data_IF_004518553978
#
_entry.id   IF_004518553978
#
_cell.length_a   1.000
_cell.length_b   1.000
_cell.length_c   1.000
_cell.angle_alpha   90.00
_cell.angle_beta   90.00
_cell.angle_gamma   90.00
#
_symmetry.space_group_name_H-M   'P 1'
#
loop_
_entity.id
_entity.type
_entity.pdbx_description
1 polymer ?
#
# COMPACT_ATOMS: atom_id res chain seq x y z
N UNK A 1 -12.15 12.66 2.15
CA UNK A 1 -10.72 11.64 2.02
C UNK A 1 -10.31 11.26 0.94
N UNK A 2 -9.29 11.48 0.66
CA UNK A 2 -8.51 11.35 -0.83
C UNK A 2 -8.04 9.40 -0.67
N UNK A 3 -8.59 8.87 -1.80
CA UNK A 3 -7.95 7.73 -2.22
C UNK A 3 -7.39 7.76 -3.49
N UNK A 4 -5.92 7.15 -3.50
CA UNK A 4 -5.09 7.42 -4.59
C UNK A 4 -4.55 5.86 -4.97
N UNK A 5 -4.90 5.47 -6.12
CA UNK A 5 -4.35 3.98 -6.72
C UNK A 5 -2.93 3.98 -7.34
N UNK A 6 -2.15 3.29 -6.59
CA UNK A 6 -1.22 3.23 -7.69
C UNK A 6 -0.94 1.80 -8.23
N UNK A 7 -1.14 1.27 -9.66
CA UNK A 7 -1.06 0.79 -10.46
C UNK A 7 0.53 -0.21 -11.73
N UNK A 8 -0.03 -1.27 -11.62
CA UNK A 8 1.18 -1.37 -12.78
C UNK A 8 1.23 -3.21 -12.72
N UNK A 9 2.41 -3.80 -13.49
CA UNK A 9 2.40 -5.08 -13.66
C UNK A 9 3.81 -5.29 -12.29
N UNK A 10 3.37 -6.87 -12.35
CA UNK A 10 4.60 -7.21 -11.30
C UNK A 10 5.66 -6.69 -11.54
N UNK A 11 6.41 -6.36 -10.23
CA UNK A 11 7.96 -6.03 -10.06
C UNK A 11 8.04 -4.58 -10.53
N UNK A 12 7.29 -4.17 -10.70
CA UNK A 12 7.69 -2.72 -10.87
C UNK A 12 7.92 -1.21 -10.11
N UNK A 13 7.80 -1.98 -8.90
CA UNK A 13 8.44 -1.45 -7.55
C UNK A 13 7.56 -0.49 -7.08
N UNK A 14 5.65 -0.62 -7.44
CA UNK A 14 4.36 -0.44 -6.54
C UNK A 14 4.68 -0.22 -5.06
N UNK A 15 4.77 -1.21 -4.49
CA UNK A 15 5.56 -1.67 -2.97
C UNK A 15 6.69 -0.86 -2.75
N UNK A 16 7.20 -0.42 -3.35
CA UNK A 16 8.47 0.41 -3.17
C UNK A 16 8.12 1.53 -2.97
N UNK A 17 7.51 1.93 -4.45
CA UNK A 17 7.16 3.35 -4.48
C UNK A 17 6.13 4.01 -3.12
N UNK A 18 5.28 3.09 -2.57
CA UNK A 18 4.10 3.20 -1.78
C UNK A 18 5.26 3.72 0.08
N UNK A 19 5.68 2.74 -0.01
CA UNK A 19 6.55 2.51 1.51
C UNK A 19 7.77 3.57 1.15
N UNK A 20 8.12 4.06 0.10
CA UNK A 20 9.00 5.42 0.34
C UNK A 20 8.24 7.09 0.18
N UNK A 21 6.72 6.51 0.18
CA UNK A 21 5.53 7.61 0.19
C UNK A 21 5.26 7.84 1.46
N UNK A 22 5.28 6.41 1.97
CA UNK A 22 4.34 6.47 3.83
C UNK A 22 5.78 7.26 4.46
N UNK A 23 7.19 6.69 4.41
CA UNK A 23 8.08 7.10 5.14
C UNK A 23 8.10 9.22 5.07
N UNK A 24 7.91 9.56 4.13
CA UNK A 24 7.68 10.75 3.66
C UNK A 24 6.82 11.31 4.34
N UNK A 25 5.18 11.11 4.55
CA UNK A 25 4.12 11.83 4.99
C UNK A 25 3.47 11.50 6.21
N UNK A 26 4.17 10.13 6.87
CA UNK A 26 3.23 9.58 7.85
C UNK A 26 3.21 10.56 9.25
N UNK A 27 4.26 11.38 8.98
CA UNK A 27 4.31 12.35 10.84
C UNK A 27 3.24 13.42 10.40
N UNK A 28 2.33 13.40 9.37
CA UNK A 28 1.78 14.60 9.35
C UNK A 28 0.31 14.12 9.71
N UNK A 29 -0.19 12.74 9.89
CA UNK A 29 -1.40 12.04 10.62
C UNK A 29 -1.10 11.33 11.50
N UNK A 30 -2.48 11.99 12.18
CA UNK A 30 -2.81 11.53 13.41
C UNK A 30 -2.54 9.85 13.93
N UNK A 31 -2.44 9.22 12.76
CA UNK A 31 -1.98 7.96 12.78
C UNK A 31 -1.82 6.97 11.07
N UNK A 32 -1.13 6.74 11.00
CA UNK A 32 -0.59 5.79 10.01
C UNK A 32 -0.16 4.55 10.16
N UNK A 33 -0.83 3.68 8.91
CA UNK A 33 -0.40 2.26 8.67
C UNK A 33 -0.10 1.88 7.29
N UNK A 34 0.81 1.13 6.94
CA UNK A 34 1.19 0.22 6.25
C UNK A 34 0.53 -1.00 6.89
N UNK A 35 -0.48 -1.61 5.81
CA UNK A 35 -0.87 -2.94 5.81
C UNK A 35 -0.19 -3.85 4.70
N UNK A 36 0.75 -4.26 4.45
CA UNK A 36 1.53 -5.10 3.89
C UNK A 36 0.56 -6.40 2.86
N UNK A 37 1.10 -7.13 2.50
CA UNK A 37 0.59 -8.19 1.36
C UNK A 37 -1.10 -8.30 1.55
N UNK A 38 -1.66 -7.78 1.64
CA UNK A 38 -3.16 -7.53 1.26
C UNK A 38 -3.88 -8.89 0.44
N UNK A 39 -3.45 -9.37 -0.52
CA UNK A 39 -3.87 -10.56 -1.01
C UNK A 39 -3.54 -11.96 -0.53
N UNK A 40 -2.09 -11.55 -0.18
CA UNK A 40 -2.05 -12.57 1.10
C UNK A 40 -2.34 -12.79 1.56
N UNK A 41 -2.88 -12.06 2.59
CA UNK A 41 -3.23 -12.08 4.23
C UNK A 41 -4.10 -12.99 4.21
N UNK A 42 -5.22 -11.81 3.19
CA UNK A 42 -6.76 -12.42 3.03
C UNK A 42 -6.80 -13.48 2.48
N UNK A 43 -5.84 -14.44 1.98
CA UNK A 43 -6.18 -15.49 1.16
C UNK A 43 -5.85 -16.50 2.08
N UNK A 44 -5.41 -16.64 3.05
CA UNK A 44 -4.13 -17.62 4.18
C UNK A 44 -5.02 -17.52 5.56
N UNK A 45 -5.56 -15.74 5.55
CA UNK A 45 -6.15 -15.81 7.00
C UNK A 45 -7.52 -15.54 6.88
N UNK A 46 -8.09 -14.76 5.95
CA UNK A 46 -9.43 -14.18 6.14
C UNK A 46 -9.56 -12.49 6.39
N UNK A 47 -10.44 -12.08 5.54
CA UNK A 47 -10.51 -10.71 5.55
C UNK A 47 -10.31 -9.98 7.36
N UNK A 48 -11.29 -10.78 8.14
CA UNK A 48 -11.13 -10.57 9.50
C UNK A 48 -9.59 -10.31 10.23
N UNK A 49 -9.14 -10.93 9.94
CA UNK A 49 -7.64 -11.24 9.86
C UNK A 49 -6.55 -9.79 10.07
N UNK A 50 -6.85 -9.58 8.71
CA UNK A 50 -6.50 -8.11 8.16
C UNK A 50 -6.83 -7.02 9.33
N UNK A 51 -8.09 -6.88 8.94
CA UNK A 51 -8.97 -5.74 10.27
C UNK A 51 -8.31 -6.10 11.39
N UNK A 52 -8.08 -7.13 11.84
CA UNK A 52 -7.24 -7.10 13.31
C UNK A 52 -6.13 -6.54 13.24
N UNK A 53 -5.04 -7.27 11.97
CA UNK A 53 -3.85 -6.68 12.39
C UNK A 53 -4.12 -4.82 12.35
N UNK A 54 -4.63 -4.60 11.13
CA UNK A 54 -4.83 -2.98 11.16
C UNK A 54 -5.33 -2.58 12.39
N UNK A 55 -6.35 -2.77 12.98
CA UNK A 55 -6.50 -2.06 14.36
C UNK A 55 -5.63 -2.23 14.63
N UNK A 56 -4.77 -3.58 15.20
CA UNK A 56 -3.46 -3.23 15.96
C UNK A 56 -2.70 -2.24 16.26
N UNK A 57 -2.39 -2.25 14.39
CA UNK A 57 -1.12 -1.21 14.31
C UNK A 57 -1.91 -0.18 14.69
N UNK A 58 -2.90 0.72 14.43
CA UNK A 58 -3.59 1.89 14.81
C UNK A 58 -4.25 2.43 15.87
N UNK A 59 -4.09 0.95 17.11
CA UNK A 59 -4.53 1.09 18.18
C UNK A 59 -3.53 0.96 18.89
N UNK A 60 -2.39 0.78 18.78
CA UNK A 60 -1.60 -0.01 19.29
C UNK A 60 -2.29 -1.25 21.06
N UNK A 61 -3.28 -2.03 20.21
CA UNK A 61 -3.76 -3.11 21.09
C UNK A 61 -3.07 -4.09 20.78
N UNK A 62 -2.90 -4.73 21.89
CA UNK A 62 -2.63 -6.60 21.15
C UNK A 62 -3.63 -7.27 21.30
N UNK A 63 -4.00 -7.93 20.45
CA UNK A 63 -5.25 -9.56 20.68
C UNK A 63 -6.65 -9.31 20.15
N UNK A 64 -6.38 -8.00 19.33
CA UNK A 64 -8.03 -7.55 18.79
C UNK A 64 -8.74 -8.88 18.44
N UNK A 65 -9.90 -9.33 19.31
CA UNK A 65 -10.38 -11.07 19.28
C UNK A 65 -11.64 -10.15 18.47
N UNK A 66 -11.63 -10.16 17.26
CA UNK A 66 -13.37 -9.89 16.35
C UNK A 66 -13.51 -11.07 16.07
N UNK A 67 -15.20 -11.29 16.51
CA UNK A 67 -15.94 -12.25 16.18
C UNK A 67 -16.35 -12.32 14.85
N UNK A 68 -16.49 -11.03 13.85
CA UNK A 68 -16.86 -11.10 12.45
C UNK A 68 -16.32 -10.41 11.74
N UNK A 69 -15.87 -10.40 10.48
CA UNK A 69 -15.27 -9.10 9.88
C UNK A 69 -16.75 -7.78 9.87
N UNK A 70 -17.85 -7.85 9.96
CA UNK A 70 -18.71 -6.69 10.04
C UNK A 70 -18.05 -6.23 11.42
N UNK A 71 -17.54 -6.96 12.39
CA UNK A 71 -17.41 -6.27 13.90
C UNK A 71 -16.29 -5.37 13.48
N UNK A 72 -15.50 -5.75 13.01
CA UNK A 72 -14.15 -5.25 12.47
C UNK A 72 -14.53 -4.03 11.66
N UNK A 73 -15.04 -4.03 10.78
CA UNK A 73 -15.26 -3.10 9.42
C UNK A 73 -16.36 -1.45 10.79
N UNK A 74 -17.25 -2.18 11.73
CA UNK A 74 -17.76 -1.35 12.38
C UNK A 74 -16.78 -0.70 13.17
N UNK A 75 -15.75 -1.28 14.29
CA UNK A 75 -14.91 -0.89 14.70
C UNK A 75 -13.72 0.15 14.01
N UNK A 76 -13.49 -0.01 12.75
CA UNK A 76 -12.37 0.77 11.82
C UNK A 76 -12.86 2.04 11.55
N UNK A 77 -14.21 2.26 11.31
CA UNK A 77 -15.10 2.85 11.25
C UNK A 77 -15.32 4.14 12.41
N UNK A 78 -15.80 3.22 13.44
CA UNK A 78 -15.92 4.30 14.65
C UNK A 78 -14.65 5.17 15.61
N UNK A 79 -13.64 3.77 15.68
CA UNK A 79 -12.30 4.67 15.03
C UNK A 79 -11.68 5.74 14.43
N UNK A 80 -11.77 5.55 13.89
CA UNK A 80 -11.15 6.48 12.56
C UNK A 80 -11.75 7.94 11.50
N UNK A 81 -13.16 7.47 12.01
CA UNK A 81 -13.78 8.50 11.38
C UNK A 81 -13.52 10.10 11.59
N UNK A 82 -13.13 9.98 13.06
CA UNK A 82 -12.48 11.25 13.34
C UNK A 82 -11.17 11.59 13.11
N UNK A 83 -10.52 10.68 12.84
CA UNK A 83 -8.91 10.88 13.08
C UNK A 83 -8.59 11.21 11.26
N UNK A 84 -7.52 11.87 11.22
CA UNK A 84 -6.75 12.22 10.06
C UNK A 84 -5.88 10.75 9.63
N UNK A 85 -5.77 9.73 9.27
CA UNK A 85 -5.23 8.55 9.13
C UNK A 85 -4.35 8.83 7.47
N UNK A 86 -3.12 8.41 7.72
CA UNK A 86 -2.74 7.95 6.31
C UNK A 86 -2.04 6.17 6.34
N UNK A 87 -3.54 5.65 5.74
CA UNK A 87 -3.43 4.37 5.12
C UNK A 87 -3.02 3.87 4.04
N UNK A 88 -2.05 2.67 3.95
CA UNK A 88 -1.32 1.95 2.80
C UNK A 88 -1.79 0.84 2.74
N UNK A 89 -2.80 0.27 1.98
CA UNK A 89 -3.00 -0.79 1.44
C UNK A 89 -2.12 -1.72 0.12
N UNK A 90 -1.36 -2.58 0.37
CA UNK A 90 -0.01 -2.95 -0.65
C UNK A 90 -1.18 -4.66 -1.18
N UNK A 91 -0.62 -4.99 -2.27
CA UNK A 91 -1.23 -5.65 -3.01
C UNK A 91 -2.51 -6.50 -3.17
N UNK A 92 -3.55 -5.30 -3.24
CA UNK A 92 -4.78 -5.50 -3.56
C UNK A 92 -5.63 -6.28 -4.62
N UNK A 93 -6.13 -7.40 -4.75
CA UNK A 93 -6.24 -8.39 -5.89
C UNK A 93 -7.80 -8.39 -5.42
N UNK A 94 -8.66 -7.92 -4.90
CA UNK A 94 -9.89 -8.26 -4.77
C UNK A 94 -10.63 -7.26 -3.87
N UNK A 95 -12.04 -7.03 -4.30
CA UNK A 95 -12.81 -6.11 -3.80
C UNK A 95 -13.37 -6.22 -2.50
N UNK A 96 -13.52 -7.55 -1.67
CA UNK A 96 -13.65 -7.55 -1.08
C UNK A 96 -12.49 -7.46 0.23
N UNK A 97 -11.69 -7.17 -0.07
CA UNK A 97 -10.73 -6.47 0.89
C UNK A 97 -10.74 -5.34 0.75
N UNK A 98 -11.31 -3.99 -0.13
CA UNK A 98 -11.39 -2.71 -0.08
C UNK A 98 -12.52 -2.58 0.54
N UNK A 99 -13.87 -3.19 0.78
CA UNK A 99 -14.77 -3.32 1.23
C UNK A 99 -14.53 -3.56 2.31
N UNK A 100 -13.87 -3.94 3.23
CA UNK A 100 -13.66 -4.72 4.60
C UNK A 100 -12.79 -3.70 5.76
N UNK A 101 -11.76 -3.14 4.71
CA UNK A 101 -10.95 -2.35 5.06
C UNK A 101 -11.28 -0.64 5.05
N UNK A 102 -11.19 -0.25 3.53
CA UNK A 102 -11.83 0.94 3.44
C UNK A 102 -12.87 1.70 3.69
N UNK A 103 -14.61 0.57 2.97
CA UNK A 103 -15.62 0.83 3.50
C UNK A 103 -16.19 1.78 2.35
N UNK A 104 -16.77 2.60 3.21
CA UNK A 104 -17.16 3.82 2.42
C UNK A 104 -16.61 5.46 3.25
N UNK A 105 -16.82 6.44 2.15
CA UNK A 105 -15.76 7.58 2.30
C UNK A 105 -15.87 8.20 3.69
N UNK A 106 -16.95 8.22 4.40
CA UNK A 106 -17.03 8.41 5.73
C UNK A 106 -16.55 7.61 7.15
N UNK A 107 -15.59 6.74 6.88
CA UNK A 107 -14.54 5.82 7.59
C UNK A 107 -13.65 6.54 7.95
N UNK A 108 -12.99 7.44 7.60
CA UNK A 108 -12.10 8.44 8.03
C UNK A 108 -12.35 9.62 8.18
N UNK A 109 -11.43 10.38 8.80
CA UNK A 109 -11.77 11.69 8.99
C UNK A 109 -11.28 12.58 8.24
N UNK A 110 -11.45 14.15 8.03
CA UNK A 110 -10.76 14.83 7.57
C UNK A 110 -9.67 14.76 6.75
N UNK A 111 -8.87 15.37 6.02
CA UNK A 111 -7.56 15.20 5.51
C UNK A 111 -6.89 13.93 5.54
N UNK A 112 -7.46 12.35 6.01
CA UNK A 112 -7.25 11.26 5.50
C UNK A 112 -6.90 10.74 4.17
N UNK A 113 -5.52 10.18 3.68
CA UNK A 113 -5.65 9.98 2.41
C UNK A 113 -5.40 8.22 2.65
N UNK A 114 -6.21 7.46 1.76
CA UNK A 114 -5.47 6.39 1.77
C UNK A 114 -4.92 5.62 0.54
N UNK A 115 -4.23 5.13 0.11
CA UNK A 115 -3.23 4.94 -0.95
C UNK A 115 -3.39 3.23 -1.40
N UNK A 116 -3.73 2.63 -2.47
CA UNK A 116 -3.77 1.04 -2.51
C UNK A 116 -2.70 1.17 -4.08
N UNK A 117 -2.18 -0.28 -3.65
CA UNK A 117 -1.37 -0.74 -4.58
C UNK A 117 -1.92 -1.75 -5.03
N UNK A 118 -2.09 -2.22 -7.02
CA UNK A 118 -2.90 -3.16 -7.35
C UNK A 118 -2.06 -3.12 -8.42
N UNK A 119 -2.30 -4.64 -9.10
CA UNK A 119 -1.61 -4.87 -10.68
C UNK A 119 -3.34 -4.69 -11.34
N UNK A 120 -4.22 -4.67 -10.97
CA UNK A 120 -5.93 -4.73 -11.97
C UNK A 120 -5.99 -3.13 -11.66
N UNK A 121 -5.90 -2.56 -12.52
CA UNK A 121 -6.80 -0.74 -13.09
C UNK A 121 -8.01 -0.64 -12.68
N UNK A 122 -8.80 -2.26 -12.81
CA UNK A 122 -10.40 -2.15 -12.72
C UNK A 122 -11.06 -2.46 -11.19
N UNK A 123 -9.78 -2.81 -10.58
CA UNK A 123 -10.86 -3.26 -9.48
C UNK A 123 -10.65 -1.57 -8.74
N UNK A 124 -9.92 -0.42 -9.07
CA UNK A 124 -9.95 1.01 -8.60
C UNK A 124 -10.73 1.65 -9.62
N UNK A 125 -11.42 1.43 -10.82
CA UNK A 125 -11.68 1.59 -11.34
C UNK A 125 -13.64 1.23 -10.55
N UNK A 126 -13.70 0.37 -9.90
CA UNK A 126 -15.07 0.16 -9.45
C UNK A 126 -15.44 0.36 -8.02
N UNK A 127 -14.03 0.64 -7.28
CA UNK A 127 -13.98 1.13 -6.25
C UNK A 127 -13.99 2.67 -5.84
N UNK A 128 -14.21 3.31 -7.42
CA UNK A 128 -14.74 5.03 -7.90
C UNK A 128 -13.11 5.56 -7.61
N UNK A 129 -12.07 4.84 -7.47
CA UNK A 129 -10.64 5.73 -6.81
C UNK A 129 -10.31 6.90 -8.13
N UNK A 130 -10.54 8.41 -8.16
CA UNK A 130 -10.83 8.88 -9.16
C UNK A 130 -8.85 9.22 -9.45
N UNK A 131 -8.13 9.11 -8.66
CA UNK A 131 -6.61 9.60 -8.56
C UNK A 131 -6.06 8.11 -8.84
N UNK A 132 -5.58 7.89 -9.72
CA UNK A 132 -4.57 6.79 -10.20
C UNK A 132 -2.97 6.90 -10.72
N UNK A 133 -2.19 6.44 -10.28
CA UNK A 133 -0.67 6.42 -11.17
C UNK A 133 -0.22 5.20 -11.25
N UNK A 134 0.31 5.12 -12.63
CA UNK A 134 0.49 3.90 -13.42
C UNK A 134 2.04 4.21 -13.41
N UNK A 135 2.59 3.27 -12.33
CA UNK A 135 4.31 2.86 -12.42
C UNK A 135 4.77 2.70 -13.66
N UNK A 136 5.62 3.57 -14.14
CA UNK A 136 6.05 3.53 -15.34
C UNK A 136 7.63 2.31 -15.29
N UNK A 137 7.96 1.34 -16.13
CA UNK A 137 9.01 0.93 -16.73
C UNK A 137 10.46 1.70 -16.22
N UNK A 138 11.42 1.62 -15.82
CA UNK A 138 11.99 2.17 -15.70
C UNK A 138 13.20 2.50 -17.18
N UNK A 139 13.40 3.82 -17.47
CA UNK A 139 14.59 3.87 -18.56
C UNK A 139 15.58 3.26 -18.93
N UNK A 140 16.35 2.87 -19.57
CA UNK A 140 17.88 2.14 -19.63
C UNK A 140 18.43 2.99 -19.39
N UNK A 141 19.11 3.70 -18.88
CA UNK A 141 19.63 4.87 -17.74
C UNK A 141 19.32 4.42 -16.52
N UNK A 142 18.35 4.42 -15.56
CA UNK A 142 17.95 4.55 -14.51
C UNK A 142 17.68 3.18 -14.10
N UNK A 143 17.49 2.11 -15.01
CA UNK A 143 17.10 0.84 -14.99
C UNK A 143 18.94 0.04 -14.66
N UNK A 144 19.89 0.51 -15.51
CA UNK A 144 21.60 0.40 -15.61
C UNK A 144 22.26 0.64 -14.02
N UNK A 145 21.89 2.17 -13.69
CA UNK A 145 21.51 2.87 -12.43
C UNK A 145 21.33 1.82 -11.02
N UNK A 146 19.88 1.48 -11.50
CA UNK A 146 19.24 0.35 -10.52
C UNK A 146 20.32 -1.24 -10.21
N UNK A 147 20.28 -1.31 -11.53
CA UNK A 147 21.18 -2.78 -11.48
C UNK A 147 22.90 -2.45 -10.97
N UNK A 148 23.52 -1.60 -11.44
CA UNK A 148 25.01 -1.05 -10.64
C UNK A 148 24.84 -0.72 -9.21
N UNK A 149 24.28 -0.32 -8.62
CA UNK A 149 23.58 -0.18 -6.92
C UNK A 149 23.11 -1.36 -6.68
N UNK A 150 22.20 -2.05 -6.93
CA UNK A 150 22.12 -3.57 -6.26
C UNK A 150 23.52 -4.83 -6.17
N UNK A 151 24.25 -4.78 -7.78
CA UNK A 151 25.48 -5.23 -8.16
C UNK A 151 26.66 -5.43 -7.08
N UNK A 152 26.68 -4.00 -7.51
CA UNK A 152 28.05 -3.62 -7.02
C UNK A 152 28.20 -2.80 -5.47
N UNK A 153 26.71 -2.29 -4.65
CA UNK A 153 26.72 -1.53 -4.17
C UNK A 153 27.09 -0.18 -4.01
N UNK A 154 27.54 0.32 -5.10
CA UNK A 154 28.43 1.94 -5.54
C UNK A 154 27.43 2.15 -6.63
N UNK A 155 27.88 4.18 -6.88
CA UNK A 155 27.49 4.72 -7.94
C UNK A 155 28.17 4.63 -9.23
N UNK A 156 29.23 3.98 -8.75
CA UNK A 156 30.35 4.04 -9.75
C UNK A 156 31.25 2.85 -9.96
N UNK A 157 30.76 2.26 -11.00
CA UNK A 157 31.49 1.19 -11.45
C UNK A 157 32.90 0.95 -12.18
N UNK A 158 33.83 0.06 -12.36
CA UNK A 158 35.20 -0.40 -12.96
C UNK A 158 34.93 -0.21 -14.56
N UNK A 159 35.19 0.53 -15.08
CA UNK A 159 34.69 0.67 -16.53
C UNK A 159 35.00 -0.96 -17.11
N UNK A 160 35.67 -1.64 -16.82
CA UNK A 160 35.94 -2.66 -16.99
C UNK A 160 34.17 -4.19 -16.86
N UNK A 161 33.23 -3.29 -16.40
CA UNK A 161 31.57 -3.93 -16.13
C UNK A 161 30.89 -3.51 -17.23
N UNK A 162 31.68 -2.15 -17.77
CA UNK A 162 30.61 -1.65 -18.69
C UNK A 162 30.11 -2.69 -19.56
N UNK A 163 30.97 -2.97 -20.15
CA UNK A 163 30.28 -4.23 -21.28
C UNK A 163 29.48 -5.33 -20.95
N UNK A 164 29.87 -5.73 -19.35
CA UNK A 164 28.83 -6.59 -19.25
C UNK A 164 27.49 -5.93 -18.92
N UNK A 165 27.37 -4.86 -18.41
CA UNK A 165 26.40 -4.42 -18.10
C UNK A 165 25.11 -4.01 -19.39
N UNK A 166 26.01 -3.74 -20.59
CA UNK A 166 25.29 -3.11 -21.57
C UNK A 166 24.87 -3.75 -22.39
N UNK A 167 25.05 -5.61 -22.55
CA UNK A 167 24.56 -6.74 -23.21
C UNK A 167 23.19 -6.95 -22.36
#
# INVERSE_FOLDING_TARGET
VHIIGIHGMGGLGKTTLALAVHNFIALHFDESCFLQNVREESNKHGLKHLQSILLSKLLGEKDITLTSWQEGASMIQHRLQRKKVLLILDDVDKRQQLKAIVGRPDWFGPGSRVIITTRDKHLLKYHEVERTYEVKVLNQSAALQLLTWNAFKREKIDPSYEDVLNR
#
